data_IF_461759887704
#
_entry.id   IF_461759887704
#
_cell.length_a   1.000
_cell.length_b   1.000
_cell.length_c   1.000
_cell.angle_alpha   90.00
_cell.angle_beta   90.00
_cell.angle_gamma   90.00
#
_symmetry.space_group_name_H-M   'P 1'
#
loop_
_entity.id
_entity.type
_entity.pdbx_description
1 polymer ?
#
# COMPACT_ATOMS: atom_id res chain seq x y z
N UNK A 1 11.38 -17.99 53.75
CA UNK A 1 11.21 -19.20 52.44
C UNK A 1 11.52 -18.49 51.19
N UNK A 2 12.15 -19.04 49.91
CA UNK A 2 12.04 -18.84 48.83
C UNK A 2 10.92 -18.87 47.76
N UNK A 3 10.20 -18.44 47.06
CA UNK A 3 9.65 -18.90 45.74
C UNK A 3 9.73 -18.07 44.74
N UNK A 4 10.66 -17.95 43.80
CA UNK A 4 10.31 -18.46 42.43
C UNK A 4 8.95 -17.94 42.49
N UNK A 5 8.14 -17.21 42.16
CA UNK A 5 7.69 -16.19 41.36
C UNK A 5 8.19 -16.25 40.00
N UNK A 6 8.24 -17.47 39.86
CA UNK A 6 8.38 -18.49 38.22
C UNK A 6 7.77 -17.10 37.20
N UNK A 7 8.11 -16.69 36.21
CA UNK A 7 7.94 -16.16 35.17
C UNK A 7 6.92 -17.07 34.99
N UNK A 8 5.22 -17.34 34.96
CA UNK A 8 4.41 -17.87 34.54
C UNK A 8 4.77 -17.30 33.38
N UNK A 9 4.99 -18.70 32.69
CA UNK A 9 5.21 -18.30 30.58
C UNK A 9 4.02 -18.80 30.39
N UNK A 10 3.25 -17.57 30.61
CA UNK A 10 2.11 -18.00 30.24
C UNK A 10 2.16 -18.21 28.77
N UNK A 11 1.82 -19.21 28.42
CA UNK A 11 2.07 -19.33 26.54
C UNK A 11 0.74 -18.37 25.80
N UNK A 12 -0.56 -18.04 26.96
CA UNK A 12 -1.61 -17.17 25.85
C UNK A 12 -0.68 -15.39 25.79
N UNK A 13 0.48 -15.28 27.02
CA UNK A 13 1.15 -14.01 26.63
C UNK A 13 1.55 -13.74 24.97
N UNK A 14 2.13 -14.56 24.44
CA UNK A 14 2.30 -14.46 23.29
C UNK A 14 0.89 -13.80 21.94
N UNK A 15 0.05 -14.28 22.58
CA UNK A 15 -1.24 -13.82 22.10
C UNK A 15 -1.60 -12.67 22.37
N UNK A 16 -1.29 -12.01 23.64
CA UNK A 16 -2.25 -11.15 24.21
C UNK A 16 -0.76 -9.71 23.81
N UNK A 17 -0.07 -10.20 23.42
CA UNK A 17 1.46 -9.28 23.12
C UNK A 17 1.31 -9.09 21.21
N UNK A 18 0.84 -10.11 20.69
CA UNK A 18 0.13 -9.33 19.66
C UNK A 18 -1.08 -8.88 19.46
N UNK A 19 -2.00 -9.58 20.69
CA UNK A 19 -3.37 -8.57 20.63
C UNK A 19 -3.13 -7.21 20.53
N UNK A 20 -2.26 -6.68 21.65
CA UNK A 20 -1.48 -5.85 22.31
C UNK A 20 -0.81 -4.71 20.61
N UNK A 21 0.11 -4.93 20.08
CA UNK A 21 0.47 -4.76 19.16
C UNK A 21 0.17 -4.26 17.58
N UNK A 22 -1.32 -5.27 17.30
CA UNK A 22 -2.20 -5.06 16.32
C UNK A 22 -2.83 -3.94 17.18
N UNK A 23 -3.30 -3.96 18.27
CA UNK A 23 -4.26 -2.74 18.87
C UNK A 23 -3.49 -1.56 18.90
N UNK A 24 -2.12 -1.18 18.94
CA UNK A 24 -1.28 -0.21 19.04
C UNK A 24 -0.84 -0.02 17.63
N UNK A 25 -1.38 -0.66 16.52
CA UNK A 25 -1.05 -0.24 15.21
C UNK A 25 -2.40 0.11 14.42
N UNK A 26 -2.93 1.35 14.90
CA UNK A 26 -3.45 2.22 14.14
C UNK A 26 -3.45 2.73 13.05
N UNK A 27 -3.18 1.67 12.12
CA UNK A 27 -2.91 2.13 10.36
C UNK A 27 -4.12 3.22 10.08
N UNK A 28 -3.79 4.48 10.15
CA UNK A 28 -3.88 5.72 9.71
C UNK A 28 -4.77 4.98 8.40
N UNK A 29 -6.25 5.22 8.91
CA UNK A 29 -7.25 5.15 8.14
C UNK A 29 -6.56 6.20 6.45
N UNK A 30 -5.94 5.71 5.44
CA UNK A 30 -5.68 5.84 4.49
C UNK A 30 -6.96 6.09 3.96
N UNK A 31 -7.24 8.10 3.50
CA UNK A 31 -8.14 8.85 3.14
C UNK A 31 -8.61 7.98 1.68
N UNK A 32 -9.74 7.17 1.31
CA UNK A 32 -9.72 6.58 0.09
C UNK A 32 -9.32 7.13 -1.27
N UNK A 33 -8.35 6.69 -1.45
CA UNK A 33 -8.04 7.01 -2.86
C UNK A 33 -8.14 6.83 -3.93
N UNK A 34 -8.43 7.94 -4.57
CA UNK A 34 -9.48 8.08 -6.05
C UNK A 34 -8.32 7.58 -7.46
N UNK A 35 -9.27 6.67 -7.93
CA UNK A 35 -8.46 5.58 -8.95
C UNK A 35 -7.45 6.70 -9.87
N UNK A 36 -6.35 6.40 -9.61
CA UNK A 36 -5.17 7.59 -10.29
C UNK A 36 -5.48 6.64 -11.91
N UNK A 37 -5.14 5.05 -12.24
CA UNK A 37 -5.04 4.75 -13.02
C UNK A 37 -5.83 5.14 -14.43
N UNK A 38 -7.27 5.19 -14.57
CA UNK A 38 -8.13 5.90 -15.40
C UNK A 38 -7.25 7.37 -16.08
N UNK A 39 -6.73 7.96 -15.37
CA UNK A 39 -6.20 9.32 -15.76
C UNK A 39 -5.07 9.28 -16.35
N UNK A 40 -4.04 8.39 -15.89
CA UNK A 40 -2.69 7.16 -16.40
C UNK A 40 -2.96 7.04 -17.57
N UNK A 41 -3.88 6.54 -18.18
CA UNK A 41 -4.59 5.54 -19.45
C UNK A 41 -4.42 6.51 -20.77
N UNK A 42 -5.25 7.59 -20.10
CA UNK A 42 -5.87 8.82 -20.93
C UNK A 42 -4.44 9.67 -21.53
N UNK A 43 -3.83 9.99 -20.41
CA UNK A 43 -2.35 11.05 -20.76
C UNK A 43 -1.69 9.87 -21.60
N UNK A 44 -1.83 8.41 -21.14
CA UNK A 44 -0.28 7.89 -22.50
C UNK A 44 -0.69 7.76 -23.64
N UNK A 45 -2.47 7.54 -23.63
CA UNK A 45 -3.59 7.63 -25.17
C UNK A 45 -2.98 8.52 -26.05
N UNK A 46 -3.22 10.06 -24.83
CA UNK A 46 -2.94 11.24 -26.03
C UNK A 46 -1.69 11.37 -26.43
N UNK A 47 -0.52 10.89 -25.43
CA UNK A 47 1.31 11.43 -26.00
C UNK A 47 1.28 10.48 -27.28
N UNK A 48 0.86 8.97 -27.09
CA UNK A 48 0.80 8.05 -27.84
C UNK A 48 0.24 8.90 -29.32
N UNK A 49 -0.87 8.91 -29.49
CA UNK A 49 -1.60 9.63 -30.43
C UNK A 49 -0.82 10.35 -31.45
N UNK A 50 -0.50 11.91 -30.38
CA UNK A 50 0.61 12.98 -31.01
C UNK A 50 1.40 12.03 -31.53
N UNK A 51 2.43 11.26 -31.05
CA UNK A 51 3.17 11.36 -31.62
C UNK A 51 3.15 9.93 -33.11
N UNK A 52 2.32 9.54 -32.71
CA UNK A 52 1.68 8.68 -34.17
C UNK A 52 1.49 9.61 -35.27
N UNK A 53 0.61 10.42 -35.61
CA UNK A 53 -0.03 12.04 -36.07
C UNK A 53 1.65 12.72 -36.20
N UNK A 54 2.33 12.75 -35.77
CA UNK A 54 3.84 13.69 -36.11
C UNK A 54 4.57 12.25 -37.12
N UNK A 55 4.94 11.04 -36.89
CA UNK A 55 5.52 10.44 -37.55
C UNK A 55 4.76 10.06 -38.99
N UNK A 56 3.29 10.29 -39.02
CA UNK A 56 3.20 9.98 -40.07
C UNK A 56 2.89 11.18 -41.13
N UNK A 57 2.89 12.49 -40.36
CA UNK A 57 2.75 14.15 -40.87
C UNK A 57 4.57 13.97 -41.03
N UNK A 58 5.30 13.69 -40.89
CA UNK A 58 7.09 13.60 -40.66
C UNK A 58 7.44 12.67 -42.24
N UNK A 59 6.87 11.57 -41.91
CA UNK A 59 6.91 10.50 -43.07
C UNK A 59 7.00 10.97 -44.80
N UNK A 60 5.49 11.27 -44.85
CA UNK A 60 4.92 11.68 -45.65
C UNK A 60 4.54 13.11 -46.30
N UNK A 61 5.39 14.11 -45.65
CA UNK A 61 5.64 15.65 -45.70
C UNK A 61 6.09 16.08 -46.89
#
# INVERSE_FOLDING_TARGET
>A
MSHNEEQQTDPAGSTQKFQRFVAENKEAETEPRRPILPYVLVGVGVVLSIAIILTVVLTWS
#
